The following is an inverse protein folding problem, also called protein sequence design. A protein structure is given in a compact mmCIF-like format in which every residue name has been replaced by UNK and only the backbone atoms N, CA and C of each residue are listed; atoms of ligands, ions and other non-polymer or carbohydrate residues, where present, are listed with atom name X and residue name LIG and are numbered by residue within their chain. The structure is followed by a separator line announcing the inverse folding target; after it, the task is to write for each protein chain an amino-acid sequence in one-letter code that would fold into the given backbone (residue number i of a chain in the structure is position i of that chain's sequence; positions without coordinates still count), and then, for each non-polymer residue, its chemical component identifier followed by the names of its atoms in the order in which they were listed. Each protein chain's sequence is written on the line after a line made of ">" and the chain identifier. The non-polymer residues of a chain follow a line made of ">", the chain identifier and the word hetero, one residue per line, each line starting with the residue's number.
data_IF_175347797708
#
_entry.id   IF_175347797708
#
_cell.length_a   1.000
_cell.length_b   1.000
_cell.length_c   1.000
_cell.angle_alpha   90.00
_cell.angle_beta   90.00
_cell.angle_gamma   90.00
#
_symmetry.space_group_name_H-M   'P 1'
#
loop_
_entity.id
_entity.type
_entity.pdbx_description
1 polymer ?
#
# COMPACT_ATOMS: atom_id res chain seq x y z
N UNK A 1 8.25 -19.83 23.13
CA UNK A 1 7.78 -19.64 21.43
C UNK A 1 8.59 -20.38 20.83
N UNK A 2 7.58 -21.41 20.14
CA UNK A 2 8.58 -22.23 18.90
C UNK A 2 7.21 -21.63 17.85
N UNK A 3 8.05 -21.72 17.00
CA UNK A 3 7.35 -21.35 15.47
C UNK A 3 7.56 -19.94 15.39
N UNK A 4 8.94 -19.19 15.97
CA UNK A 4 8.99 -17.80 15.39
C UNK A 4 10.31 -17.63 14.91
N UNK A 5 10.22 -17.84 13.40
CA UNK A 5 11.69 -18.61 12.77
C UNK A 5 12.59 -17.28 12.87
N UNK A 6 12.43 -15.67 12.62
CA UNK A 6 13.28 -14.64 12.78
C UNK A 6 13.62 -14.85 14.26
N UNK A 7 12.95 -15.37 15.42
CA UNK A 7 13.16 -14.57 17.14
C UNK A 7 14.56 -16.44 16.95
N UNK A 8 14.46 -17.53 16.57
CA UNK A 8 15.24 -18.52 16.29
C UNK A 8 16.37 -18.18 15.57
N UNK A 9 16.21 -17.46 14.15
CA UNK A 9 17.43 -16.97 13.37
C UNK A 9 18.59 -16.04 14.59
N UNK A 10 18.03 -15.04 15.26
CA UNK A 10 18.23 -14.06 16.09
C UNK A 10 19.14 -14.72 17.37
N UNK A 11 18.49 -15.80 17.72
CA UNK A 11 19.28 -16.56 19.28
C UNK A 11 19.95 -17.64 18.41
N UNK A 12 20.44 -17.84 17.22
CA UNK A 12 21.33 -18.61 16.83
C UNK A 12 22.45 -17.88 16.35
N UNK A 13 22.48 -16.59 15.89
CA UNK A 13 22.97 -15.74 15.90
C UNK A 13 23.96 -15.33 17.53
N UNK A 14 23.32 -15.73 18.74
CA UNK A 14 23.66 -15.57 20.13
C UNK A 14 23.28 -14.19 20.88
N UNK A 15 21.75 -13.94 20.00
CA UNK A 15 21.13 -12.45 19.94
C UNK A 15 20.02 -13.48 20.97
N UNK A 16 19.10 -12.38 21.77
CA UNK A 16 17.86 -12.22 22.24
C UNK A 16 16.68 -11.63 21.79
N UNK A 17 16.05 -11.89 21.07
CA UNK A 17 14.96 -10.72 20.24
C UNK A 17 14.37 -10.03 21.09
N UNK A 18 13.64 -10.62 22.55
CA UNK A 18 12.99 -9.56 23.96
C UNK A 18 13.91 -8.48 24.01
N UNK A 19 15.02 -8.77 24.55
CA UNK A 19 16.16 -8.34 24.99
C UNK A 19 16.37 -7.09 24.40
N UNK A 20 17.09 -7.35 22.91
CA UNK A 20 17.26 -5.99 21.98
C UNK A 20 16.38 -5.42 21.46
N UNK A 21 14.75 -5.66 21.43
CA UNK A 21 13.34 -5.14 21.08
C UNK A 21 13.35 -4.10 22.40
N UNK A 22 13.79 -4.40 23.66
CA UNK A 22 13.81 -3.54 24.96
C UNK A 22 14.97 -2.42 25.05
N UNK A 23 15.78 -3.03 24.31
CA UNK A 23 17.04 -2.14 24.33
C UNK A 23 17.40 -1.00 23.80
N UNK A 24 17.88 0.43 24.22
CA UNK A 24 17.80 1.79 24.22
C UNK A 24 19.29 1.64 22.79
N UNK A 25 19.45 0.65 22.82
CA UNK A 25 20.36 0.31 21.07
C UNK A 25 19.82 -0.09 20.26
N UNK A 26 18.24 -0.58 20.12
CA UNK A 26 17.59 -0.76 19.71
C UNK A 26 18.02 -2.58 19.12
N UNK A 27 17.27 -2.98 17.95
CA UNK A 27 17.68 -4.55 16.94
C UNK A 27 18.92 -4.30 16.53
N UNK A 28 20.05 -4.28 16.25
CA UNK A 28 21.35 -4.17 15.21
C UNK A 28 21.22 -4.69 14.16
N UNK A 29 21.57 -3.57 12.75
CA UNK A 29 21.38 -3.96 11.55
C UNK A 29 21.03 -5.70 10.90
N UNK A 30 22.53 -5.82 11.26
CA UNK A 30 22.37 -7.57 11.12
C UNK A 30 21.70 -8.63 11.65
N UNK A 31 20.92 -8.10 12.43
CA UNK A 31 19.78 -9.12 13.90
C UNK A 31 18.59 -8.33 12.95
N UNK A 32 18.64 -7.49 12.21
CA UNK A 32 17.38 -6.73 11.81
C UNK A 32 16.16 -7.90 11.44
N UNK A 33 15.19 -7.65 11.12
CA UNK A 33 13.88 -8.17 10.34
C UNK A 33 14.36 -8.06 9.23
N UNK A 34 14.32 -7.14 8.49
CA UNK A 34 14.72 -6.51 7.24
C UNK A 34 16.07 -7.51 6.49
N UNK A 35 16.84 -7.71 7.46
CA UNK A 35 17.90 -8.30 6.93
C UNK A 35 17.94 -9.64 6.86
N UNK A 36 17.39 -10.63 7.67
CA UNK A 36 16.88 -11.82 8.06
C UNK A 36 15.66 -12.11 6.93
N UNK A 37 15.08 -11.81 6.37
CA UNK A 37 13.82 -11.01 5.48
C UNK A 37 15.09 -11.70 3.55
N UNK A 38 15.78 -10.96 3.98
CA UNK A 38 16.74 -10.65 2.53
C UNK A 38 17.86 -11.82 2.72
N UNK A 39 17.96 -12.13 4.07
CA UNK A 39 18.82 -13.78 4.41
C UNK A 39 18.06 -14.83 3.68
N UNK A 40 17.26 -15.38 4.12
CA UNK A 40 15.84 -16.05 3.15
C UNK A 40 15.79 -16.02 2.14
N UNK A 41 15.72 -15.09 1.51
CA UNK A 41 15.63 -14.67 -0.09
C UNK A 41 16.84 -15.15 -0.57
N UNK A 42 17.94 -14.78 -0.28
CA UNK A 42 19.49 -14.66 -0.89
C UNK A 42 19.41 -16.75 -1.07
N UNK A 43 19.36 -17.01 0.67
CA UNK A 43 18.89 -19.05 0.35
C UNK A 43 17.85 -19.22 -0.14
N UNK A 44 16.95 -18.70 -0.67
CA UNK A 44 16.13 -19.15 -1.88
C UNK A 44 16.94 -19.27 -3.11
N UNK A 45 17.52 -17.94 -3.75
CA UNK A 45 18.17 -17.34 -4.71
C UNK A 45 19.72 -18.03 -5.08
N UNK A 46 20.05 -18.91 -3.88
CA UNK A 46 21.30 -19.73 -4.45
C UNK A 46 20.74 -21.08 -4.25
N UNK A 47 19.75 -21.59 -4.37
CA UNK A 47 18.78 -22.94 -4.84
C UNK A 47 18.84 -22.92 -6.15
N UNK A 48 19.83 -24.45 -7.39
CA UNK A 48 19.68 -25.07 -8.35
C UNK A 48 18.43 -24.96 -8.41
N UNK A 49 17.77 -24.55 -9.47
CA UNK A 49 16.36 -25.20 -9.98
C UNK A 49 16.29 -24.88 -11.45
N UNK A 50 15.63 -25.90 -12.49
CA UNK A 50 15.42 -26.25 -13.50
C UNK A 50 14.06 -25.54 -13.86
N UNK A 51 13.02 -25.61 -12.91
CA UNK A 51 11.73 -24.82 -13.20
C UNK A 51 11.76 -23.48 -12.74
N UNK A 52 10.74 -22.49 -13.55
CA UNK A 52 10.81 -21.15 -13.10
C UNK A 52 10.08 -21.27 -11.58
N UNK A 53 10.14 -19.98 -10.96
CA UNK A 53 10.59 -19.53 -9.46
C UNK A 53 9.52 -18.49 -9.41
N UNK A 54 8.65 -18.22 -8.03
CA UNK A 54 7.55 -17.09 -8.05
C UNK A 54 8.26 -17.08 -6.55
N UNK A 55 9.08 -15.96 -6.13
CA UNK A 55 8.96 -15.03 -4.80
C UNK A 55 8.66 -14.01 -4.40
N UNK A 56 7.84 -14.18 -3.31
CA UNK A 56 7.33 -12.70 -2.48
C UNK A 56 8.21 -12.86 -1.70
N UNK A 57 8.68 -11.30 -0.97
CA UNK A 57 9.45 -11.20 -0.23
C UNK A 57 8.46 -9.92 0.75
N UNK A 58 8.25 -10.31 1.90
CA UNK A 58 7.32 -9.21 2.81
C UNK A 58 8.12 -8.84 3.90
N UNK A 59 8.93 -8.19 3.69
CA UNK A 59 9.49 -7.19 5.05
C UNK A 59 8.49 -6.98 6.23
N UNK A 60 8.63 -7.04 7.04
CA UNK A 60 7.40 -6.13 8.28
C UNK A 60 7.69 -4.90 8.32
N UNK A 61 9.00 -4.45 8.50
CA UNK A 61 8.82 -3.17 7.80
C UNK A 61 8.30 -2.30 6.76
N UNK A 62 8.09 -0.71 6.55
CA UNK A 62 7.92 -0.14 7.88
C UNK A 62 7.10 0.21 8.77
N UNK A 63 6.49 -1.45 8.74
CA UNK A 63 5.18 -1.21 9.80
C UNK A 63 5.64 -0.62 10.99
N UNK A 64 4.78 -0.28 12.01
CA UNK A 64 5.10 0.04 13.35
C UNK A 64 5.18 -1.59 14.09
N UNK A 65 5.90 -1.38 15.17
CA UNK A 65 6.96 0.06 16.16
C UNK A 65 7.67 0.30 14.76
N UNK A 66 8.13 1.45 14.72
CA UNK A 66 9.05 2.53 14.10
C UNK A 66 10.39 2.47 15.26
N UNK A 67 10.78 1.57 15.30
CA UNK A 67 12.28 1.29 16.14
C UNK A 67 13.63 0.86 15.01
N UNK A 68 13.68 1.70 13.83
CA UNK A 68 14.91 1.05 12.84
C UNK A 68 15.56 0.90 13.86
N UNK A 69 17.15 0.33 13.42
CA UNK A 69 18.52 0.14 13.91
C UNK A 69 19.08 1.73 14.02
N UNK A 70 20.13 1.41 15.19
CA UNK A 70 20.01 3.00 15.60
C UNK A 70 21.26 3.36 14.30
N UNK A 71 21.77 2.77 13.45
CA UNK A 71 22.72 3.26 12.59
C UNK A 71 21.42 3.54 11.21
N UNK A 72 20.50 2.88 10.80
CA UNK A 72 19.20 4.11 10.30
C UNK A 72 19.07 5.42 10.64
N UNK A 73 18.38 5.41 12.09
CA UNK A 73 17.84 6.55 12.88
C UNK A 73 18.58 7.48 12.95
N UNK A 74 20.01 7.44 12.87
CA UNK A 74 20.96 8.47 13.09
C UNK A 74 20.93 9.60 11.44
N UNK A 75 20.64 9.09 10.47
CA UNK A 75 20.86 8.90 8.99
C UNK A 75 20.11 10.15 9.05
N UNK A 76 18.68 10.28 9.73
CA UNK A 76 17.32 11.22 9.56
C UNK A 76 17.07 11.97 11.05
N UNK A 77 17.79 13.46 10.50
CA UNK A 77 17.26 14.68 11.32
C UNK A 77 15.66 14.98 11.54
N UNK A 78 14.89 14.12 12.16
CA UNK A 78 13.69 14.61 12.15
C UNK A 78 13.36 16.20 12.19
N UNK A 79 14.21 16.81 12.02
CA UNK A 79 14.06 18.55 11.74
C UNK A 79 14.11 19.13 10.76
N UNK A 80 14.42 17.92 9.84
CA UNK A 80 14.68 18.43 8.66
C UNK A 80 13.56 17.80 7.71
N UNK A 81 12.60 17.42 8.33
CA UNK A 81 11.76 16.37 7.21
C UNK A 81 10.50 17.31 7.46
N UNK A 82 9.62 17.70 6.51
CA UNK A 82 8.50 18.19 6.08
C UNK A 82 7.65 17.83 7.11
N UNK A 83 7.39 17.50 7.85
CA UNK A 83 6.49 16.74 8.88
C UNK A 83 5.16 16.04 8.44
N UNK A 84 4.26 15.92 8.94
CA UNK A 84 2.72 15.65 8.58
C UNK A 84 2.12 16.70 8.09
N UNK A 85 1.48 16.37 6.69
CA UNK A 85 0.20 17.10 5.93
C UNK A 85 -1.14 17.19 6.81
N UNK A 86 -1.09 18.27 7.66
CA UNK A 86 -1.90 18.59 8.80
C UNK A 86 -2.61 20.14 8.91
N UNK A 87 -3.83 20.06 9.10
CA UNK A 87 -4.11 21.72 9.24
C UNK A 87 -5.52 21.45 10.35
N UNK A 88 -5.57 22.43 11.10
CA UNK A 88 -6.78 22.46 12.02
C UNK A 88 -7.63 21.98 12.01
N UNK A 89 -8.28 22.54 10.75
CA UNK A 89 -9.61 21.98 10.32
C UNK A 89 -9.38 20.50 10.08
N UNK A 90 -8.71 19.57 10.40
CA UNK A 90 -9.15 17.96 10.19
C UNK A 90 -9.27 17.47 11.67
N UNK A 91 -8.76 18.05 12.79
CA UNK A 91 -9.42 17.85 13.66
C UNK A 91 -11.15 17.88 13.71
N UNK A 92 -11.58 18.74 13.07
CA UNK A 92 -13.16 19.29 13.06
C UNK A 92 -13.92 18.00 11.85
N UNK A 93 -12.95 17.57 11.09
CA UNK A 93 -13.30 16.90 9.81
C UNK A 93 -13.06 15.77 10.55
N UNK A 94 -11.91 14.70 11.12
CA UNK A 94 -12.28 13.76 11.77
C UNK A 94 -12.89 13.24 12.69
N UNK A 95 -13.15 14.49 13.40
CA UNK A 95 -14.67 14.08 14.68
C UNK A 95 -15.90 13.76 14.17
N UNK A 96 -16.27 14.54 12.83
CA UNK A 96 -17.49 14.06 12.33
C UNK A 96 -17.90 13.01 11.87
N UNK A 97 -16.10 12.33 11.67
CA UNK A 97 -15.79 10.90 11.21
C UNK A 97 -15.14 9.61 12.60
N UNK A 98 -15.38 10.14 13.86
CA UNK A 98 -15.13 9.34 15.00
C UNK A 98 -15.73 8.47 15.08
N UNK A 99 -17.08 7.94 14.18
CA UNK A 99 -18.31 6.45 14.78
C UNK A 99 -17.44 5.34 13.65
N UNK A 100 -16.02 6.54 12.84
CA UNK A 100 -15.83 5.81 11.62
C UNK A 100 -14.21 4.79 12.04
N UNK A 101 -14.37 3.35 12.18
CA UNK A 101 -13.11 2.60 12.20
C UNK A 101 -11.75 3.26 11.68
N UNK A 102 -11.00 3.64 12.89
CA UNK A 102 -9.68 3.87 12.77
C UNK A 102 -8.63 3.46 13.72
N UNK A 103 -7.08 2.77 13.79
CA UNK A 103 -6.78 2.57 14.68
C UNK A 103 -6.11 3.53 15.70
N UNK A 104 -6.52 5.26 15.30
CA UNK A 104 -5.93 6.25 16.31
C UNK A 104 -7.54 7.23 15.76
N UNK A 105 -7.10 8.13 17.08
CA UNK A 105 -8.27 9.28 17.06
C UNK A 105 -7.16 10.37 16.72
N UNK A 106 -8.18 11.71 15.91
CA UNK A 106 -7.16 12.55 15.39
C UNK A 106 -6.85 13.61 16.45
N UNK A 107 -5.47 13.78 16.54
CA UNK A 107 -4.96 15.00 17.60
C UNK A 107 -3.36 15.66 16.80
N UNK A 108 -2.96 16.56 17.27
CA UNK A 108 -2.39 17.44 16.21
C UNK A 108 -1.01 16.99 16.46
N UNK A 109 -0.29 16.83 15.26
CA UNK A 109 0.87 15.87 15.54
C UNK A 109 2.31 16.04 16.07
N UNK A 110 1.94 17.21 16.87
CA UNK A 110 3.16 17.59 17.64
C UNK A 110 2.63 16.68 19.19
N UNK A 111 1.50 16.43 19.26
CA UNK A 111 0.95 15.58 20.66
C UNK A 111 2.07 14.57 20.36
N UNK A 112 2.59 13.94 19.24
CA UNK A 112 2.98 12.60 19.25
C UNK A 112 4.61 12.34 18.84
N UNK A 113 4.92 13.49 18.38
CA UNK A 113 6.18 13.99 17.70
C UNK A 113 6.22 13.44 16.64
N UNK A 114 5.36 14.16 15.45
CA UNK A 114 4.56 13.08 14.15
C UNK A 114 6.50 13.46 13.14
N UNK A 115 7.21 14.41 13.13
CA UNK A 115 8.43 14.39 12.37
C UNK A 115 9.34 13.42 13.06
N UNK A 116 9.46 13.37 14.29
CA UNK A 116 10.33 11.69 14.54
C UNK A 116 9.49 10.73 14.52
N UNK A 117 8.38 10.14 14.36
CA UNK A 117 7.93 9.37 13.94
C UNK A 117 8.32 9.18 12.12
N UNK A 118 7.94 10.39 11.48
CA UNK A 118 8.60 10.29 10.45
C UNK A 118 10.01 10.13 9.84
N UNK A 119 10.81 10.44 10.32
CA UNK A 119 12.24 10.32 10.69
C UNK A 119 12.91 8.59 10.60
N UNK A 120 11.44 8.09 12.05
CA UNK A 120 11.95 6.41 11.89
C UNK A 120 11.53 5.55 11.47
N UNK A 121 9.96 6.03 10.43
CA UNK A 121 9.54 5.54 9.08
C UNK A 121 10.63 5.17 8.21
N UNK A 122 11.13 6.71 7.54
CA UNK A 122 12.14 7.19 6.58
C UNK A 122 13.28 5.99 6.72
N UNK A 123 13.85 5.88 8.00
CA UNK A 123 15.15 5.10 8.50
C UNK A 123 15.01 3.48 8.20
N UNK A 124 13.51 3.58 8.55
CA UNK A 124 12.80 1.72 8.14
C UNK A 124 13.27 1.53 6.46
N UNK A 125 12.61 2.58 5.76
CA UNK A 125 13.05 2.28 4.32
C UNK A 125 14.32 2.62 3.82
N UNK A 126 15.13 3.20 4.12
CA UNK A 126 16.80 3.51 3.97
C UNK A 126 17.10 1.52 4.22
N UNK A 127 16.60 1.02 5.25
CA UNK A 127 17.31 -0.55 5.20
C UNK A 127 16.43 -0.93 4.11
N UNK A 128 15.30 -0.76 4.08
CA UNK A 128 14.69 -1.99 2.82
C UNK A 128 15.26 -1.37 1.53
N UNK A 129 15.99 -0.58 1.37
CA UNK A 129 16.44 -0.13 -0.17
C UNK A 129 17.79 -0.58 0.29
N UNK A 130 18.46 -0.76 1.13
CA UNK A 130 19.60 -1.15 1.33
C UNK A 130 19.81 -2.87 0.99
N UNK A 131 18.71 -3.38 1.46
CA UNK A 131 18.79 -5.01 1.59
C UNK A 131 18.19 -5.06 0.55
N UNK A 132 17.37 -4.18 -0.47
CA UNK A 132 16.88 -4.84 -1.69
C UNK A 132 18.19 -4.44 -2.61
N UNK A 133 18.76 -3.80 -2.36
CA UNK A 133 19.66 -3.66 -3.30
C UNK A 133 21.29 -4.67 -3.11
N UNK A 134 21.08 -5.30 -2.20
CA UNK A 134 21.81 -6.80 -1.93
C UNK A 134 20.89 -7.99 -2.96
N UNK A 135 19.83 -8.01 -3.02
CA UNK A 135 19.22 -8.73 -4.09
C UNK A 135 19.55 -8.62 -5.48
N UNK A 136 19.09 -7.40 -5.62
CA UNK A 136 19.52 -6.95 -7.41
C UNK A 136 20.83 -7.29 -7.37
N UNK A 137 22.04 -7.09 -6.49
CA UNK A 137 23.39 -7.38 -6.75
C UNK A 137 23.79 -8.63 -6.65
N UNK A 138 23.05 -9.57 -6.40
CA UNK A 138 22.99 -11.29 -6.46
C UNK A 138 22.69 -11.74 -7.83
N UNK A 139 21.31 -10.88 -7.86
CA UNK A 139 21.05 -11.36 -9.32
C UNK A 139 21.72 -11.00 -10.41
N UNK A 140 22.70 -10.19 -10.38
CA UNK A 140 23.37 -9.33 -11.67
C UNK A 140 24.80 -10.36 -11.67
N UNK A 141 24.86 -10.68 -10.39
CA UNK A 141 26.17 -11.30 -10.28
C UNK A 141 26.13 -12.92 -10.29
N UNK A 142 25.30 -13.38 -10.14
CA UNK A 142 24.76 -15.02 -10.90
C UNK A 142 24.02 -15.30 -12.12
N UNK A 143 24.44 -13.69 -12.87
CA UNK A 143 23.53 -13.92 -13.55
C UNK A 143 21.77 -14.12 -14.37
N UNK A 144 21.14 -14.07 -12.95
CA UNK A 144 19.85 -14.09 -13.04
C UNK A 144 18.76 -13.23 -13.73
N UNK A 145 19.47 -11.52 -13.72
CA UNK A 145 18.63 -10.51 -13.55
C UNK A 145 17.35 -10.49 -14.89
N UNK A 146 18.52 -10.30 -16.03
CA UNK A 146 17.70 -10.48 -17.12
C UNK A 146 16.53 -11.53 -17.14
N UNK A 147 16.41 -12.61 -16.71
CA UNK A 147 15.43 -14.08 -16.41
C UNK A 147 14.45 -13.29 -15.50
N UNK A 148 14.98 -12.41 -14.51
CA UNK A 148 13.94 -11.87 -13.56
C UNK A 148 13.02 -10.93 -13.85
N UNK A 149 11.76 -10.89 -13.91
CA UNK A 149 10.99 -9.87 -13.49
C UNK A 149 10.57 -9.36 -11.81
N UNK A 150 11.00 -7.94 -11.71
CA UNK A 150 11.08 -7.68 -10.34
C UNK A 150 9.82 -6.47 -10.34
N UNK A 151 9.13 -6.88 -9.44
CA UNK A 151 7.42 -6.19 -9.19
C UNK A 151 7.93 -5.90 -7.18
N UNK A 152 8.18 -4.26 -7.17
CA UNK A 152 8.07 -3.65 -5.92
C UNK A 152 6.73 -2.87 -5.88
N UNK A 153 5.97 -2.97 -4.38
CA UNK A 153 5.02 -2.63 -4.42
C UNK A 153 4.74 -2.44 -3.22
N UNK A 154 3.61 -1.30 -2.35
CA UNK A 154 3.30 -1.75 -0.77
C UNK A 154 1.65 -2.64 -1.01
N UNK A 155 0.80 -3.03 0.03
CA UNK A 155 -0.53 -3.36 0.53
C UNK A 155 -0.95 -2.16 0.88
N UNK A 156 -0.47 -0.99 1.48
CA UNK A 156 -1.12 0.24 1.70
C UNK A 156 0.11 1.00 2.20
N UNK A 157 -0.65 2.09 2.19
CA UNK A 157 0.41 3.38 2.73
C UNK A 157 0.32 3.20 4.46
N UNK A 158 0.68 4.22 4.88
CA UNK A 158 0.45 5.16 6.54
C UNK A 158 0.34 6.69 6.40
N UNK A 159 -0.63 7.06 7.20
CA UNK A 159 -0.95 8.11 7.52
C UNK A 159 0.19 8.75 8.47
N UNK A 160 0.65 8.35 9.06
CA UNK A 160 2.22 8.96 9.77
C UNK A 160 1.56 10.73 10.37
N UNK A 161 0.82 10.95 10.63
CA UNK A 161 0.34 11.74 11.12
C UNK A 161 -0.21 12.93 10.17
N UNK A 162 -0.79 12.88 8.98
CA UNK A 162 -1.19 13.35 7.89
C UNK A 162 -2.90 13.33 8.52
N UNK A 163 -3.73 14.25 8.06
CA UNK A 163 -4.89 14.76 9.15
C UNK A 163 -5.06 14.68 10.28
N UNK A 164 -3.88 14.37 11.11
CA UNK A 164 -3.63 14.02 12.56
C UNK A 164 -3.73 12.64 12.77
N UNK A 165 -3.73 12.02 11.72
CA UNK A 165 -3.86 10.00 11.87
C UNK A 165 -2.40 9.55 11.68
N UNK A 166 -2.55 8.15 12.58
CA UNK A 166 -1.03 7.90 12.48
C UNK A 166 -1.92 6.32 12.46
N UNK A 167 -1.19 5.48 11.64
CA UNK A 167 -1.38 4.05 10.98
C UNK A 167 -2.53 3.82 9.66
N UNK A 168 -3.51 2.93 10.43
CA UNK A 168 -4.42 2.42 9.01
C UNK A 168 -5.93 2.43 9.40
N UNK A 169 -6.59 2.29 8.38
CA UNK A 169 -8.29 2.35 9.51
C UNK A 169 -9.08 2.28 8.19
N UNK A 170 -10.35 2.69 7.97
CA UNK A 170 -11.65 2.96 6.97
C UNK A 170 -11.59 4.45 6.49
N UNK A 171 -10.41 4.67 6.47
CA UNK A 171 -9.85 6.44 5.24
C UNK A 171 -9.29 5.72 3.72
N UNK A 172 -9.34 6.41 2.97
CA UNK A 172 -8.81 6.29 1.62
C UNK A 172 -8.10 7.72 0.86
N UNK A 173 -7.63 8.50 1.68
CA UNK A 173 -6.72 9.49 1.46
C UNK A 173 -5.62 9.19 0.64
N UNK A 174 -5.07 9.57 -0.06
CA UNK A 174 -4.00 9.36 -1.08
C UNK A 174 -2.68 8.32 -0.40
N UNK A 175 -2.11 9.36 0.42
CA UNK A 175 -0.99 8.82 1.19
C UNK A 175 -1.47 7.13 1.85
N UNK A 176 -2.65 6.62 2.17
CA UNK A 176 -2.60 5.42 2.45
C UNK A 176 -2.97 4.89 1.61
N UNK A 177 -3.52 5.08 0.39
CA UNK A 177 -4.29 3.56 -0.62
C UNK A 177 -3.51 4.17 -1.75
N UNK A 178 -2.82 4.97 -2.14
CA UNK A 178 -2.08 4.98 -3.36
C UNK A 178 -0.61 4.71 -3.53
N UNK A 179 -0.57 2.74 -3.39
CA UNK A 179 0.90 2.74 -3.03
C UNK A 179 2.09 2.64 -4.61
N UNK A 180 3.30 2.63 -4.50
CA UNK A 180 3.91 2.66 -5.16
C UNK A 180 4.16 1.47 -5.61
N UNK A 181 4.20 1.37 -7.22
CA UNK A 181 4.19 0.44 -8.35
C UNK A 181 5.05 0.32 -8.74
N UNK A 182 6.55 -0.36 -9.21
CA UNK A 182 7.06 -0.58 -10.00
C UNK A 182 7.93 -2.12 -10.62
N UNK A 183 7.80 -1.86 -11.90
CA UNK A 183 8.33 -3.34 -12.51
C UNK A 183 9.57 -2.82 -13.14
N UNK A 184 10.19 -4.01 -13.49
CA UNK A 184 11.61 -4.04 -14.34
C UNK A 184 11.80 -5.08 -14.63
N UNK A 185 12.32 -5.54 -15.84
CA UNK A 185 12.25 -6.88 -16.56
C UNK A 185 13.29 -6.36 -17.87
N UNK A 186 14.60 -6.19 -17.56
CA UNK A 186 15.34 -5.59 -18.36
C UNK A 186 15.47 -6.39 -19.58
N UNK A 187 15.30 -5.53 -21.06
CA UNK A 187 15.29 -5.72 -22.54
C UNK A 187 13.96 -6.42 -22.85
N UNK A 188 12.67 -6.73 -22.07
CA UNK A 188 11.45 -7.22 -22.38
C UNK A 188 9.92 -6.16 -22.00
N UNK A 189 10.40 -5.00 -21.31
CA UNK A 189 9.78 -3.86 -20.60
C UNK A 189 10.42 -2.32 -21.46
N UNK A 190 9.98 -1.62 -21.61
CA UNK A 190 10.17 0.00 -21.87
C UNK A 190 11.20 0.21 -20.72
N UNK A 191 12.20 1.13 -20.49
CA UNK A 191 13.11 1.47 -19.75
C UNK A 191 12.74 2.72 -19.25
N UNK A 192 12.91 2.77 -17.61
CA UNK A 192 12.43 4.79 -17.50
C UNK A 192 10.73 5.19 -17.89
N UNK A 193 9.89 4.24 -18.15
CA UNK A 193 8.76 4.79 -18.26
C UNK A 193 7.40 4.98 -17.17
N UNK A 194 6.89 5.94 -17.18
CA UNK A 194 6.24 6.39 -16.35
C UNK A 194 5.11 6.51 -16.46
N UNK A 195 3.82 6.45 -16.03
CA UNK A 195 2.58 6.05 -16.06
C UNK A 195 1.40 6.54 -15.29
N UNK A 196 0.63 7.46 -15.09
CA UNK A 196 -0.40 8.15 -14.56
C UNK A 196 -1.67 7.46 -14.87
N UNK A 197 -1.97 6.16 -15.26
CA UNK A 197 -2.62 5.35 -15.55
C UNK A 197 -3.34 4.94 -14.04
N UNK A 198 -4.49 5.25 -14.21
CA UNK A 198 -5.02 4.25 -12.85
C UNK A 198 -5.24 3.09 -13.21
N UNK A 199 -4.14 2.32 -11.87
CA UNK A 199 -4.29 0.99 -11.98
C UNK A 199 -4.57 0.48 -10.41
N UNK A 200 -4.92 -0.57 -9.89
CA UNK A 200 -5.44 -1.48 -9.41
C UNK A 200 -4.49 -2.65 -8.55
N UNK A 201 -4.25 -2.76 -7.11
CA UNK A 201 -3.59 -4.02 -6.76
C UNK A 201 -3.78 -5.67 -7.33
N UNK A 202 -5.51 -5.15 -8.10
CA UNK A 202 -5.64 -6.48 -8.61
C UNK A 202 -5.16 -6.87 -9.73
N UNK A 203 -4.43 -5.49 -10.63
CA UNK A 203 -3.84 -5.62 -11.55
C UNK A 203 -2.61 -6.84 -11.57
N UNK A 204 -1.83 -6.85 -10.58
CA UNK A 204 -0.64 -7.51 -10.35
C UNK A 204 -1.22 -8.67 -10.65
N UNK A 205 -2.25 -9.22 -10.08
CA UNK A 205 -2.61 -10.94 -10.30
C UNK A 205 -2.87 -11.06 -11.63
N UNK A 206 -3.60 -10.35 -11.93
CA UNK A 206 -3.77 -10.12 -13.62
C UNK A 206 -2.53 -10.11 -14.46
N UNK A 207 -1.32 -9.23 -14.00
CA UNK A 207 -0.10 -9.01 -15.29
C UNK A 207 0.81 -10.59 -14.76
N UNK A 208 0.46 -10.87 -13.47
CA UNK A 208 1.28 -12.34 -12.96
C UNK A 208 1.32 -13.54 -13.78
N UNK A 209 -0.14 -13.88 -13.65
CA UNK A 209 -0.78 -14.52 -14.46
C UNK A 209 -0.39 -14.72 -16.26
N UNK A 210 -0.48 -13.40 -16.76
CA UNK A 210 0.46 -13.90 -18.28
C UNK A 210 1.42 -13.73 -18.54
N UNK A 211 2.32 -13.11 -17.11
CA UNK A 211 3.81 -13.29 -17.25
C UNK A 211 3.95 -14.61 -17.24
N UNK A 212 3.38 -15.92 -16.87
CA UNK A 212 3.29 -17.13 -16.05
C UNK A 212 2.78 -17.95 -17.52
N UNK A 213 2.46 -17.07 -18.44
CA UNK A 213 1.80 -18.00 -19.26
C UNK A 213 0.27 -18.70 -19.21
N UNK A 214 -0.47 -18.11 -18.16
CA UNK A 214 -1.43 -18.52 -18.10
C UNK A 214 -2.77 -17.62 -18.32
N UNK A 215 -3.60 -18.22 -18.86
CA UNK A 215 -4.98 -17.13 -19.69
C UNK A 215 -5.57 -16.72 -18.81
N UNK A 216 -5.82 -15.02 -18.30
CA UNK A 216 -6.43 -14.37 -16.81
C UNK A 216 -7.95 -14.78 -17.26
N UNK A 217 -8.19 -15.45 -16.69
CA UNK A 217 -10.25 -16.29 -16.49
C UNK A 217 -11.25 -14.53 -16.92
N UNK A 218 -11.80 -14.72 -17.47
CA UNK A 218 -13.04 -13.78 -17.87
C UNK A 218 -13.31 -13.17 -16.22
N UNK A 219 -13.37 -13.84 -15.45
CA UNK A 219 -14.30 -13.50 -14.01
C UNK A 219 -13.04 -12.65 -13.44
N UNK A 220 -11.48 -12.63 -13.70
CA UNK A 220 -10.91 -11.42 -13.21
C UNK A 220 -10.88 -10.60 -13.11
N UNK A 221 -10.94 -9.05 -12.56
CA UNK A 221 -11.60 -7.99 -12.75
C UNK A 221 -10.38 -6.97 -12.94
N UNK A 222 -8.86 -7.45 -12.61
CA UNK A 222 -7.67 -7.14 -12.88
C UNK A 222 -7.22 -7.31 -14.11
N UNK A 223 -6.85 -6.32 -14.78
CA UNK A 223 -6.24 -6.08 -16.15
C UNK A 223 -4.91 -5.87 -15.96
N UNK A 224 -4.14 -6.99 -16.99
CA UNK A 224 -3.20 -7.10 -17.14
C UNK A 224 -2.05 -5.71 -17.38
N UNK A 225 -1.14 -5.16 -17.00
CA UNK A 225 0.05 -4.07 -17.22
C UNK A 225 1.06 -4.27 -18.48
N UNK A 226 1.26 -5.71 -19.39
CA UNK A 226 2.04 -5.46 -19.72
C UNK A 226 2.06 -4.84 -21.37
N UNK A 227 0.97 -4.82 -21.50
CA UNK A 227 0.85 -3.87 -23.16
C UNK A 227 1.06 -2.53 -22.87
N UNK A 228 1.02 -2.03 -21.64
CA UNK A 228 1.39 -0.34 -21.23
C UNK A 228 2.76 -0.31 -20.76
N UNK A 229 3.33 -1.32 -20.28
CA UNK A 229 4.92 -1.56 -19.90
C UNK A 229 5.67 -2.54 -21.16
N UNK A 230 5.10 -2.91 -22.49
CA UNK A 230 5.81 -2.87 -23.49
C UNK A 230 5.69 -1.97 -24.66
N UNK A 231 4.90 -0.84 -24.43
CA UNK A 231 4.58 0.32 -25.30
C UNK A 231 3.77 -0.01 -26.58
N UNK A 232 2.73 -0.96 -26.18
CA UNK A 232 1.71 -1.59 -27.30
C UNK A 232 0.41 -0.75 -27.38
N UNK A 233 0.14 -0.35 -25.71
CA UNK A 233 -0.88 1.12 -25.50
C UNK A 233 -0.66 2.64 -24.83
N UNK A 234 -1.02 3.32 -24.59
CA UNK A 234 -0.82 4.27 -24.05
C UNK A 234 -0.51 4.18 -22.47
N UNK A 235 0.67 4.90 -22.40
CA UNK A 235 0.81 4.58 -20.37
C UNK A 235 0.54 5.62 -19.63
N UNK A 236 -0.93 6.94 -20.40
CA UNK A 236 -1.50 7.37 -19.57
C UNK A 236 -3.33 6.84 -19.82
N UNK A 237 -3.16 6.04 -19.99
CA UNK A 237 -4.73 5.12 -19.87
C UNK A 237 -4.98 3.48 -19.24
N UNK A 238 -5.57 3.19 -18.19
CA UNK A 238 -5.29 2.29 -18.31
C UNK A 238 -7.35 1.72 -18.26
N UNK A 239 -7.83 2.46 -16.90
CA UNK A 239 -8.85 2.33 -16.85
C UNK A 239 -9.48 4.12 -16.58
N UNK A 240 -10.81 4.07 -16.48
CA UNK A 240 -11.67 5.37 -16.19
C UNK A 240 -11.64 5.77 -15.02
N UNK A 241 -11.61 4.63 -13.57
CA UNK A 241 -11.71 4.81 -12.27
C UNK A 241 -10.87 3.68 -11.83
N UNK A 242 -10.54 3.98 -10.31
CA UNK A 242 -10.76 2.93 -9.31
C UNK A 242 -10.98 2.46 -8.33
N UNK A 243 -11.43 1.81 -7.52
CA UNK A 243 -12.07 1.55 -6.64
C UNK A 243 -11.24 0.59 -5.10
N UNK A 244 -11.27 1.11 -4.13
CA UNK A 244 -10.56 0.35 -2.71
C UNK A 244 -11.77 0.30 -1.58
N UNK A 245 -11.81 -0.35 -1.04
CA UNK A 245 -13.26 -1.25 -0.26
C UNK A 245 -12.09 -1.91 1.55
N UNK A 246 -13.49 -0.89 2.36
CA UNK A 246 -13.02 -1.58 3.98
C UNK A 246 -14.49 -2.39 4.07
N UNK A 247 -14.19 -3.07 4.66
CA UNK A 247 -15.26 -4.26 5.33
C UNK A 247 -14.81 -4.77 6.59
N UNK A 248 -15.09 -4.21 7.80
CA UNK A 248 -15.02 -5.06 9.32
C UNK A 248 -13.48 -5.36 9.47
N UNK A 249 -12.63 -5.02 8.94
CA UNK A 249 -11.30 -4.95 8.93
C UNK A 249 -10.31 -5.06 10.01
N UNK A 250 -10.48 -4.15 10.85
CA UNK A 250 -9.58 -3.77 12.17
C UNK A 250 -10.25 -4.97 13.51
N UNK A 251 -9.36 -5.41 14.28
CA UNK A 251 -9.25 -6.10 15.28
C UNK A 251 -10.06 -5.19 16.16
N UNK A 252 -11.06 -6.32 16.78
CA UNK A 252 -12.14 -5.49 18.08
C UNK A 252 -11.54 -4.68 19.16
N UNK A 253 -9.73 -5.11 19.71
CA UNK A 253 -9.39 -4.02 20.60
C UNK A 253 -8.73 -2.22 19.96
N UNK A 254 -9.45 -2.26 18.69
CA UNK A 254 -8.98 -1.33 18.00
C UNK A 254 -10.33 0.17 17.49
N UNK A 255 -11.53 -1.10 18.03
CA UNK A 255 -13.08 -0.96 18.08
C UNK A 255 -14.57 -0.87 18.86
N UNK A 256 -15.12 0.57 18.99
CA UNK A 256 -15.87 0.60 20.34
C UNK A 256 -17.17 -0.14 20.01
N UNK A 257 -17.38 -0.90 18.81
CA UNK A 257 -18.25 -1.63 18.85
C UNK A 257 -19.56 -1.62 17.44
N UNK A 258 -19.21 -0.73 16.44
CA UNK A 258 -19.80 -0.95 15.32
C UNK A 258 -18.70 -0.96 14.13
N UNK A 259 -18.96 -2.19 13.70
CA UNK A 259 -17.92 -2.36 12.12
C UNK A 259 -18.29 -1.33 11.37
N UNK A 260 -17.60 -1.09 10.74
CA UNK A 260 -16.85 0.16 9.50
C UNK A 260 -16.97 -0.72 8.32
N UNK A 261 -17.97 -0.09 7.25
CA UNK A 261 -18.09 -0.53 6.33
C UNK A 261 -17.99 0.63 5.21
N UNK A 262 -16.75 0.49 3.56
CA UNK A 262 -16.93 1.67 3.21
C UNK A 262 -16.41 1.42 1.69
N UNK A 263 -17.04 1.97 0.60
CA UNK A 263 -16.14 2.47 -0.54
C UNK A 263 -15.76 3.06 -1.08
N UNK A 264 -14.56 3.35 -1.67
CA UNK A 264 -14.14 4.38 -2.47
C UNK A 264 -14.50 4.02 -3.74
N UNK A 265 -14.77 5.20 -4.67
CA UNK A 265 -14.35 5.43 -6.02
C UNK A 265 -13.77 6.58 -6.47
N UNK A 266 -12.59 6.28 -7.53
CA UNK A 266 -11.99 7.56 -7.63
C UNK A 266 -11.60 7.43 -9.39
N UNK A 267 -12.07 8.30 -10.00
CA UNK A 267 -11.88 8.93 -11.50
C UNK A 267 -10.23 9.71 -11.26
N UNK A 268 -9.93 10.54 -12.40
CA UNK A 268 -8.37 10.76 -12.56
C UNK A 268 -8.66 12.40 -12.30
N UNK A 269 -9.67 13.14 -11.48
CA UNK A 269 -9.98 14.47 -11.17
C UNK A 269 -11.00 14.18 -9.30
N UNK A 270 -11.82 13.23 -8.94
CA UNK A 270 -12.68 13.14 -8.36
C UNK A 270 -12.66 11.93 -7.27
N UNK A 271 -12.55 11.70 -5.84
CA UNK A 271 -12.74 10.64 -4.91
C UNK A 271 -13.72 10.95 -4.17
N UNK A 272 -14.59 9.98 -4.45
CA UNK A 272 -15.95 9.92 -3.37
C UNK A 272 -15.85 8.79 -2.43
N UNK A 273 -16.19 8.94 -1.01
CA UNK A 273 -15.82 7.72 -0.39
C UNK A 273 -17.36 7.74 0.38
N UNK A 274 -17.89 6.39 0.52
CA UNK A 274 -19.53 6.29 0.92
C UNK A 274 -19.25 5.33 2.31
N UNK A 275 -19.79 5.50 3.93
CA UNK A 275 -19.64 5.35 4.47
C UNK A 275 -20.57 4.60 4.91
N UNK A 276 -20.99 3.15 4.66
CA UNK A 276 -22.20 2.88 4.07
C UNK A 276 -22.86 2.24 5.72
N UNK A 277 -24.29 2.93 5.84
CA UNK A 277 -25.25 2.66 6.98
C UNK A 277 -24.74 3.81 8.19
N UNK A 278 -24.12 4.92 7.55
CA UNK A 278 -23.73 5.99 9.06
C UNK A 278 -24.00 7.44 8.38
N UNK A 279 -25.02 7.53 7.13
CA UNK A 279 -24.90 8.36 6.32
C UNK A 279 -23.98 9.33 6.27
N UNK A 280 -22.68 9.46 5.80
CA UNK A 280 -21.45 10.08 6.10
C UNK A 280 -20.35 9.72 4.97
N UNK A 281 -20.15 10.46 4.18
CA UNK A 281 -18.97 10.14 3.25
C UNK A 281 -17.77 11.37 3.10
N UNK A 282 -17.30 11.39 1.87
CA UNK A 282 -16.06 12.22 1.79
C UNK A 282 -15.99 12.51 0.35
N UNK A 283 -16.30 13.70 -0.20
CA UNK A 283 -15.89 14.15 -1.81
C UNK A 283 -14.50 15.03 -2.08
N UNK A 284 -13.82 14.97 -2.99
CA UNK A 284 -12.28 15.50 -2.94
C UNK A 284 -12.38 15.62 -4.79
N UNK A 285 -11.81 17.27 -4.89
CA UNK A 285 -11.37 17.33 -6.06
C UNK A 285 -9.60 16.95 -6.00
N UNK A 286 -9.01 16.28 -6.64
CA UNK A 286 -7.70 16.17 -6.11
C UNK A 286 -7.24 16.81 -7.16
N UNK A 287 -7.26 17.56 -7.96
CA UNK A 287 -6.90 18.23 -9.14
C UNK A 287 -6.67 19.54 -8.51
N UNK A 288 -7.65 20.16 -8.01
CA UNK A 288 -7.94 21.74 -6.81
C UNK A 288 -7.08 21.38 -5.43
N UNK A 289 -7.37 19.82 -5.05
CA UNK A 289 -6.68 20.39 -3.26
C UNK A 289 -6.30 18.24 -3.30
N UNK A 290 -4.90 17.99 -3.98
CA UNK A 290 -3.95 17.16 -3.97
C UNK A 290 -3.83 16.49 -2.65
N UNK A 291 -4.44 17.23 -1.63
CA UNK A 291 -4.21 16.91 -0.12
C UNK A 291 -5.24 16.24 0.55
N UNK A 292 -6.40 16.51 0.21
CA UNK A 292 -7.58 16.02 0.42
C UNK A 292 -8.18 16.66 1.93
N UNK A 293 -7.93 18.08 1.97
CA UNK A 293 -8.53 18.85 3.20
C UNK A 293 -9.41 19.33 3.42
N UNK A 294 -10.29 19.34 1.94
CA UNK A 294 -11.40 20.38 1.73
C UNK A 294 -12.61 19.08 0.93
N UNK A 295 -13.14 18.51 2.20
CA UNK A 295 -14.50 17.28 1.93
C UNK A 295 -15.65 18.19 1.37
N UNK A 296 -15.76 18.18 0.25
CA UNK A 296 -17.10 18.56 -0.35
C UNK A 296 -18.28 17.88 -0.51
N UNK A 297 -18.19 17.03 0.40
CA UNK A 297 -19.87 15.82 0.47
C UNK A 297 -20.67 16.43 1.19
N UNK A 298 -20.62 17.45 1.68
CA UNK A 298 -22.02 18.56 1.82
C UNK A 298 -22.19 19.65 1.57
N UNK A 299 -21.33 20.61 0.59
CA UNK A 299 -21.21 21.18 0.02
C UNK A 299 -22.49 21.61 -1.33
N UNK A 300 -24.13 22.22 -0.94
CA UNK A 300 -25.02 22.32 -1.99
C UNK A 300 -23.75 22.39 -3.66
N UNK A 301 -23.21 23.27 -3.58
CA UNK A 301 -23.26 24.00 -5.09
C UNK A 301 -22.53 21.95 -6.13
N UNK A 302 -21.92 21.28 -4.77
CA UNK A 302 -21.79 19.63 -5.45
C UNK A 302 -22.77 18.45 -5.22
N UNK A 303 -23.51 19.19 -5.46
CA UNK A 303 -24.95 18.01 -5.16
C UNK A 303 -24.72 17.25 -6.51
N UNK A 304 -25.43 18.13 -7.10
CA UNK A 304 -24.94 17.26 -8.83
C UNK A 304 -24.14 16.49 -8.87
N UNK A 305 -22.36 16.49 -8.61
CA UNK A 305 -21.51 15.69 -8.75
C UNK A 305 -21.52 14.88 -8.19
N UNK A 306 -21.96 15.07 -6.66
CA UNK A 306 -22.36 13.90 -5.59
C UNK A 306 -23.20 12.95 -6.43
N UNK A 307 -24.14 13.16 -6.28
CA UNK A 307 -25.10 11.93 -7.23
C UNK A 307 -24.34 11.16 -8.16
N UNK A 308 -24.08 11.94 -9.28
CA UNK A 308 -23.19 11.28 -10.24
C UNK A 308 -22.23 10.58 -10.20
N UNK A 309 -21.29 10.86 -9.45
CA UNK A 309 -20.36 10.14 -8.72
C UNK A 309 -21.29 8.91 -7.69
N UNK A 310 -21.99 8.98 -7.29
CA UNK A 310 -22.38 8.07 -6.07
C UNK A 310 -23.75 6.75 -7.29
N UNK A 311 -23.65 7.02 -8.46
CA UNK A 311 -24.65 6.45 -9.43
C UNK A 311 -23.86 5.84 -10.04
N UNK A 312 -22.28 6.40 -10.62
CA UNK A 312 -21.33 5.55 -11.13
C UNK A 312 -20.54 4.67 -10.32
N UNK A 313 -20.72 4.71 -8.71
CA UNK A 313 -20.25 3.71 -7.88
C UNK A 313 -20.85 2.67 -7.61
N UNK A 314 -22.05 2.79 -8.00
CA UNK A 314 -23.43 1.71 -7.59
C UNK A 314 -23.51 0.67 -9.00
N UNK A 315 -23.24 1.86 -9.85
CA UNK A 315 -23.68 0.69 -11.64
C UNK A 315 -22.40 0.08 -11.36
N UNK A 316 -20.76 0.47 -11.09
CA UNK A 316 -19.78 -0.49 -11.34
C UNK A 316 -19.88 -1.34 -10.63
N UNK A 317 -20.26 -1.58 -9.27
CA UNK A 317 -20.51 -2.55 -8.41
C UNK A 317 -21.45 -3.68 -8.58
N UNK A 318 -22.65 -3.02 -9.65
CA UNK A 318 -23.46 -3.58 -10.23
C UNK A 318 -23.03 -4.65 -11.13
N UNK A 319 -22.19 -4.04 -11.92
CA UNK A 319 -21.67 -4.82 -13.44
C UNK A 319 -20.62 -5.37 -13.05
N UNK A 320 -19.85 -5.44 -12.16
CA UNK A 320 -18.71 -6.18 -11.65
C UNK A 320 -18.67 -7.41 -10.90
N UNK A 321 -19.19 -6.88 -9.76
CA UNK A 321 -19.12 -7.95 -8.52
C UNK A 321 -20.38 -8.75 -8.19
N UNK A 322 -21.26 -8.47 -9.41
CA UNK A 322 -22.55 -9.65 -9.29
C UNK A 322 -22.26 -10.24 -10.63
N UNK A 323 -22.12 -11.39 -9.71
CA UNK A 323 -22.16 -12.99 -10.60
C UNK A 323 -23.79 -13.00 -11.32
N UNK A 324 -23.60 -13.13 -12.64
CA UNK A 324 -24.23 -13.15 -13.88
C UNK A 324 -24.05 -14.61 -13.68
N UNK A 325 -24.05 -15.67 -13.48
CA UNK A 325 -23.43 -16.86 -13.87
C UNK A 325 -23.05 -17.42 -14.72
N UNK A 326 -22.91 -18.72 -15.44
CA UNK A 326 -22.55 -19.25 -16.51
C UNK A 326 -22.43 -18.43 -17.85
N UNK A 327 -21.26 -17.77 -18.03
CA UNK A 327 -21.46 -17.33 -19.92
C UNK A 327 -22.94 -17.81 -20.35
N UNK A 328 -23.94 -17.34 -20.99
CA UNK A 328 -24.87 -17.25 -22.04
C UNK A 328 -24.32 -18.20 -23.04
N UNK A 329 -23.56 -19.54 -23.50
CA UNK A 329 -23.90 -20.09 -25.19
C UNK A 329 -24.78 -19.81 -26.08
N UNK A 330 -25.71 -19.80 -25.25
CA UNK A 330 -26.68 -20.26 -27.10
C UNK A 330 -27.06 -18.58 -27.42
N UNK A 331 -27.40 -18.51 -28.87
CA UNK A 331 -28.06 -17.00 -29.11
C UNK A 331 -29.91 -17.61 -28.54
N UNK A 332 -30.34 -16.59 -28.05
CA UNK A 332 -31.31 -16.09 -27.91
C UNK A 332 -32.47 -16.88 -29.27
#
# INVERSE_FOLDING_TARGET
>A
SQGHDYAEWVRAKGGDLNTLRQSEDRVPTELHQTTWTTECALEFLREKRDQPWFLTLNPYDPHPPFIPPRAYAEKFDPKSLPGPYFQESDLATQNRLKAIDFQTSARDPKEFDGQLQQSLYYAMIAQIDDQFARLLGYLEQTGQRHNTVIIFTSDHGEMLGDHGLLYKGCRFYEGLVRVPLIFSWPGQVQNGLQSDALVELLDLSATMLELGGVEVPEYHQGKSLMPIMRGETSPDYHRSFVRCEYYDALDHTFVNGDSSFATMYRNRRYKLVVYHGHNLGELYDLERDPWEFENLWDDPSHQALKCNLLQASFDHTMLLTVDVGTRRIAPM
#
